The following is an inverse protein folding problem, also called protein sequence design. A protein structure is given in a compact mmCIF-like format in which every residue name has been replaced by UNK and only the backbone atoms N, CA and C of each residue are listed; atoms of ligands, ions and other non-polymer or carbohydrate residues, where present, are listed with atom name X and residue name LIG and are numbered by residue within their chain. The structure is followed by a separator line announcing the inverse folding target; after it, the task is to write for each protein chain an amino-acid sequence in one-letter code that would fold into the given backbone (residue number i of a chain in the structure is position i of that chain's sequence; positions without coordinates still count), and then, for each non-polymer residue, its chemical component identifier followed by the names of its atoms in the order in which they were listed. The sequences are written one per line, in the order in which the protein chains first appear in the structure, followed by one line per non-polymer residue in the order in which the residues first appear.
data_IF_189959859067
#
_entry.id   IF_189959859067
#
_cell.length_a   1.000
_cell.length_b   1.000
_cell.length_c   1.000
_cell.angle_alpha   90.00
_cell.angle_beta   90.00
_cell.angle_gamma   90.00
#
_symmetry.space_group_name_H-M   'P 1'
#
loop_
_entity.id
_entity.type
_entity.pdbx_description
1 polymer ?
#
# COMPACT_ATOMS: atom_id res chain seq x y z
N UNK A 1 13.19 -8.98 30.91
CA UNK A 1 14.06 -9.90 31.83
C UNK A 1 13.18 -11.16 31.84
N UNK A 2 13.87 -12.16 31.34
CA UNK A 2 13.11 -13.51 31.61
C UNK A 2 14.15 -14.41 32.84
N UNK A 3 13.42 -14.97 33.20
CA UNK A 3 14.40 -16.00 34.31
C UNK A 3 14.58 -17.49 33.78
N UNK A 4 14.93 -18.02 33.32
CA UNK A 4 15.24 -19.25 32.70
C UNK A 4 15.87 -20.36 33.20
N UNK A 5 16.56 -20.09 34.92
CA UNK A 5 16.72 -21.11 36.00
C UNK A 5 15.55 -21.67 36.03
N UNK A 6 14.38 -21.13 36.96
CA UNK A 6 13.50 -22.31 37.07
C UNK A 6 12.89 -23.21 36.12
N UNK A 7 12.84 -22.89 34.72
CA UNK A 7 12.45 -23.59 33.31
C UNK A 7 12.46 -23.19 32.21
N UNK A 8 13.78 -24.17 31.53
CA UNK A 8 14.07 -24.17 30.27
C UNK A 8 13.38 -23.95 29.28
N UNK A 9 12.19 -25.01 28.99
CA UNK A 9 11.50 -25.06 28.38
C UNK A 9 10.43 -24.27 28.22
N UNK A 10 10.29 -23.53 29.02
CA UNK A 10 8.88 -22.80 29.32
C UNK A 10 9.75 -21.28 28.86
N UNK A 11 11.10 -21.00 29.30
CA UNK A 11 11.32 -19.56 28.63
C UNK A 11 11.60 -19.74 27.49
N UNK A 12 12.51 -21.00 26.31
CA UNK A 12 12.51 -21.62 25.19
C UNK A 12 11.44 -20.87 24.60
N UNK A 13 10.10 -21.77 24.71
CA UNK A 13 8.89 -21.47 24.20
C UNK A 13 8.16 -20.10 24.49
N UNK A 14 8.65 -19.28 25.33
CA UNK A 14 8.36 -17.76 25.36
C UNK A 14 9.30 -16.88 24.30
N UNK A 15 10.61 -17.38 24.04
CA UNK A 15 11.47 -16.62 23.51
C UNK A 15 10.54 -16.26 22.23
N UNK A 16 10.67 -18.11 21.92
CA UNK A 16 9.91 -18.23 20.13
C UNK A 16 9.19 -17.73 19.88
N UNK A 17 7.86 -17.69 21.05
CA UNK A 17 6.42 -16.73 20.64
C UNK A 17 6.73 -15.44 20.97
N UNK A 18 7.65 -14.88 21.58
CA UNK A 18 7.81 -13.48 21.35
C UNK A 18 8.68 -12.68 20.05
N UNK A 19 9.53 -13.90 19.86
CA UNK A 19 10.32 -13.22 18.18
C UNK A 19 9.09 -13.52 16.92
N UNK A 20 8.08 -14.91 17.03
CA UNK A 20 7.17 -14.63 15.92
C UNK A 20 6.34 -13.76 16.19
N UNK A 21 5.61 -12.94 17.08
CA UNK A 21 4.63 -12.16 17.49
C UNK A 21 4.88 -10.82 17.39
N UNK A 22 3.96 -10.06 16.41
CA UNK A 22 4.49 -8.70 15.22
C UNK A 22 5.12 -7.24 16.44
N UNK A 23 4.32 -7.82 17.97
CA UNK A 23 4.78 -6.40 18.72
C UNK A 23 5.90 -6.55 19.51
N UNK A 24 6.54 -7.93 19.54
CA UNK A 24 7.66 -8.62 20.49
C UNK A 24 8.71 -9.06 19.50
N UNK A 25 9.16 -9.09 18.62
CA UNK A 25 9.48 -9.38 17.69
C UNK A 25 10.61 -8.90 17.46
N UNK A 26 10.32 -7.71 17.54
CA UNK A 26 12.02 -6.49 17.58
C UNK A 26 12.67 -6.62 19.07
N UNK A 27 11.58 -6.56 19.93
CA UNK A 27 11.68 -6.26 21.48
C UNK A 27 13.43 -6.53 21.63
N UNK A 28 14.22 -5.81 21.91
CA UNK A 28 15.76 -6.35 23.08
C UNK A 28 15.18 -7.43 24.16
N UNK A 29 15.60 -9.03 24.11
CA UNK A 29 15.32 -9.72 24.97
C UNK A 29 16.53 -10.45 25.33
N UNK A 30 16.50 -9.88 27.06
CA UNK A 30 17.52 -10.27 27.59
C UNK A 30 17.49 -11.08 28.66
N UNK A 31 17.85 -12.59 29.20
CA UNK A 31 17.75 -13.00 29.68
C UNK A 31 18.22 -13.17 31.18
N UNK A 32 17.89 -13.75 32.33
CA UNK A 32 18.83 -13.93 33.50
C UNK A 32 18.78 -15.67 33.21
N UNK A 33 20.02 -15.63 33.98
CA UNK A 33 20.19 -17.52 34.57
C UNK A 33 20.81 -17.43 35.88
N UNK A 34 20.38 -18.28 36.47
CA UNK A 34 20.96 -18.45 37.85
C UNK A 34 22.25 -19.38 37.43
N UNK A 35 22.00 -20.09 36.50
CA UNK A 35 23.36 -21.44 35.92
C UNK A 35 24.17 -20.55 34.61
N UNK A 36 25.95 -20.64 34.82
CA UNK A 36 26.73 -20.49 33.88
C UNK A 36 26.56 -21.35 32.90
N UNK A 37 25.66 -22.29 32.60
CA UNK A 37 25.74 -23.64 31.58
C UNK A 37 26.07 -22.97 30.31
N UNK A 38 27.02 -23.45 29.81
CA UNK A 38 27.39 -22.44 28.29
C UNK A 38 26.47 -23.56 27.64
N UNK A 39 25.85 -24.83 27.35
CA UNK A 39 24.82 -25.28 26.55
C UNK A 39 23.52 -24.85 26.43
N UNK A 40 23.17 -23.76 27.84
CA UNK A 40 21.82 -23.31 28.25
C UNK A 40 22.00 -21.83 27.52
N UNK A 41 23.13 -21.32 27.41
CA UNK A 41 23.44 -20.23 27.45
C UNK A 41 23.13 -19.65 25.47
N UNK A 42 24.02 -20.90 25.04
CA UNK A 42 24.46 -20.99 23.66
C UNK A 42 23.00 -21.24 22.65
N UNK A 43 22.36 -22.41 23.38
CA UNK A 43 20.85 -22.59 22.46
C UNK A 43 19.74 -21.12 22.96
N UNK A 44 19.72 -20.20 23.96
CA UNK A 44 19.17 -19.36 24.56
C UNK A 44 19.41 -17.93 22.95
N UNK A 45 20.47 -18.01 22.82
CA UNK A 45 21.00 -16.59 21.90
C UNK A 45 21.06 -17.26 20.55
N UNK A 46 21.18 -18.72 20.48
CA UNK A 46 20.65 -19.56 18.96
C UNK A 46 18.88 -19.13 19.07
N UNK A 47 18.13 -19.14 19.69
CA UNK A 47 16.58 -18.97 20.10
C UNK A 47 16.66 -17.45 19.98
N UNK A 48 17.67 -16.75 19.88
CA UNK A 48 17.13 -14.85 19.37
C UNK A 48 17.18 -13.97 20.51
N UNK A 49 17.86 -14.53 21.88
CA UNK A 49 17.95 -13.94 22.94
C UNK A 49 19.05 -13.00 22.56
N UNK A 50 19.42 -11.74 23.02
CA UNK A 50 20.26 -10.56 22.75
C UNK A 50 21.12 -10.55 23.41
N UNK A 51 21.13 -11.26 24.66
CA UNK A 51 21.90 -10.87 25.93
C UNK A 51 21.89 -12.33 27.01
N UNK A 52 22.40 -12.22 28.19
CA UNK A 52 22.33 -13.28 28.49
C UNK A 52 23.04 -13.21 29.85
N UNK A 53 22.11 -12.56 31.21
CA UNK A 53 22.89 -11.97 32.37
C UNK A 53 22.84 -12.77 33.80
N UNK A 54 24.17 -13.12 34.24
CA UNK A 54 24.26 -14.07 35.41
C UNK A 54 24.54 -13.59 36.95
N UNK A 55 24.09 -13.96 37.31
CA UNK A 55 24.18 -13.29 39.15
C UNK A 55 25.99 -13.40 39.56
N UNK A 56 26.65 -13.42 38.64
CA UNK A 56 27.63 -13.34 39.30
C UNK A 56 28.80 -11.99 39.08
N UNK A 57 27.56 -11.13 37.45
CA UNK A 57 27.79 -9.77 37.10
C UNK A 57 27.78 -8.82 37.63
N UNK A 58 28.94 -7.66 38.09
CA UNK A 58 28.53 -6.19 38.70
C UNK A 58 27.10 -5.71 38.40
N UNK A 59 26.93 -4.78 39.51
CA UNK A 59 25.83 -3.78 39.06
C UNK A 59 26.34 -3.17 37.43
N UNK A 60 27.68 -2.42 37.83
CA UNK A 60 28.05 -1.87 36.68
C UNK A 60 28.02 -2.12 35.52
N UNK A 61 28.94 -3.46 35.01
CA UNK A 61 28.79 -4.69 33.90
C UNK A 61 27.22 -4.94 33.68
N UNK A 62 25.80 -5.42 34.57
CA UNK A 62 24.68 -5.70 33.63
C UNK A 62 23.73 -3.88 33.60
N UNK A 63 24.10 -3.14 34.15
CA UNK A 63 24.02 -1.93 33.39
C UNK A 63 24.47 -1.37 31.87
N UNK A 64 25.69 -1.54 31.93
CA UNK A 64 26.77 -2.11 30.28
C UNK A 64 25.89 -2.64 29.53
N UNK A 65 25.51 -3.92 29.84
CA UNK A 65 25.11 -4.63 29.02
C UNK A 65 23.96 -4.09 28.57
N UNK A 66 22.74 -4.01 29.45
CA UNK A 66 21.93 -3.39 29.28
C UNK A 66 21.32 -2.35 27.94
N UNK A 67 22.32 -0.99 28.78
CA UNK A 67 22.35 -0.28 27.75
C UNK A 67 23.32 -0.18 26.32
N UNK A 68 23.84 -0.95 26.28
CA UNK A 68 24.74 -1.54 24.89
C UNK A 68 23.55 -2.65 23.99
N UNK A 69 22.32 -3.34 24.78
CA UNK A 69 21.40 -3.71 23.99
C UNK A 69 20.48 -2.82 23.61
N UNK A 70 20.21 -1.93 24.24
CA UNK A 70 19.16 -0.66 24.31
C UNK A 70 19.90 0.57 23.30
N UNK A 71 20.81 0.39 22.98
CA UNK A 71 21.60 1.01 21.91
C UNK A 71 21.59 0.15 20.41
N UNK A 72 21.99 -0.86 20.48
CA UNK A 72 21.96 -2.01 19.51
C UNK A 72 20.16 -1.65 18.84
N UNK A 73 19.38 -1.66 19.77
CA UNK A 73 17.76 -1.67 19.49
C UNK A 73 17.43 -0.44 18.64
N UNK A 74 17.67 0.94 19.26
CA UNK A 74 17.59 1.89 18.81
C UNK A 74 18.37 1.66 17.37
N UNK A 75 19.80 1.83 17.28
CA UNK A 75 20.17 1.70 16.10
C UNK A 75 19.47 0.70 14.94
N UNK A 76 18.93 -0.33 14.81
CA UNK A 76 18.09 -1.07 14.42
C UNK A 76 16.77 -0.95 14.20
N UNK A 77 15.73 -0.32 15.53
CA UNK A 77 14.48 0.69 15.09
C UNK A 77 14.90 1.56 14.06
N UNK A 78 16.02 2.52 13.93
CA UNK A 78 16.53 3.70 13.10
C UNK A 78 16.43 3.26 11.58
N UNK A 79 17.28 2.45 11.46
CA UNK A 79 17.62 1.57 10.25
C UNK A 79 16.37 0.72 9.60
N UNK A 80 15.59 -0.12 10.09
CA UNK A 80 14.02 -0.22 9.73
C UNK A 80 13.28 0.82 9.26
N UNK A 81 12.78 2.07 10.07
CA UNK A 81 12.13 3.39 9.75
C UNK A 81 12.95 3.86 8.71
N UNK A 82 14.01 3.88 8.62
CA UNK A 82 14.85 4.38 7.50
C UNK A 82 14.40 3.72 5.85
N UNK A 83 14.62 2.37 6.10
CA UNK A 83 14.24 1.29 5.20
C UNK A 83 12.39 1.33 4.48
N UNK A 84 11.73 1.43 5.61
CA UNK A 84 10.48 1.65 5.36
C UNK A 84 10.18 3.31 4.80
N UNK A 85 10.54 4.13 5.32
CA UNK A 85 10.67 5.93 4.37
C UNK A 85 11.26 5.43 2.87
N UNK A 86 12.33 4.73 3.36
CA UNK A 86 12.73 5.15 1.29
C UNK A 86 11.84 3.97 0.94
N UNK A 87 11.36 2.82 1.36
CA UNK A 87 10.15 1.80 0.62
C UNK A 87 9.01 2.96 0.17
N UNK A 88 8.70 3.23 0.78
CA UNK A 88 7.53 4.17 0.54
C UNK A 88 7.63 5.57 -0.27
N UNK A 89 8.84 5.91 -0.09
CA UNK A 89 8.89 7.17 -0.71
C UNK A 89 9.60 6.43 -2.28
N UNK A 90 9.98 5.13 -2.23
CA UNK A 90 9.75 4.85 -4.31
C UNK A 90 8.61 4.66 -4.36
N UNK A 91 7.64 4.38 -4.02
CA UNK A 91 6.45 3.12 -4.48
C UNK A 91 5.23 4.33 -4.39
N UNK A 92 5.20 5.69 -3.60
CA UNK A 92 4.22 6.50 -3.25
C UNK A 92 4.20 7.86 -3.85
N UNK A 93 3.05 8.87 -4.21
CA UNK A 93 3.30 10.21 -4.78
C UNK A 93 3.03 10.62 -3.17
N UNK A 94 4.16 12.09 -2.74
CA UNK A 94 4.61 12.90 -1.63
C UNK A 94 3.38 13.86 -1.34
N UNK A 95 2.53 13.48 -2.93
CA UNK A 95 1.43 14.92 -2.61
C UNK A 95 0.20 14.13 -1.77
N UNK A 96 -0.25 13.12 -2.76
CA UNK A 96 -1.59 12.56 -2.14
C UNK A 96 -1.63 11.03 -1.00
N UNK A 97 0.07 10.16 -1.24
CA UNK A 97 0.29 9.60 -0.29
C UNK A 97 -0.09 7.95 -0.86
N UNK A 98 -1.25 7.86 -2.39
CA UNK A 98 -1.30 7.37 -3.04
C UNK A 98 -0.02 6.21 -4.26
N UNK A 99 0.30 5.18 -4.06
CA UNK A 99 0.75 4.76 -4.97
C UNK A 99 1.18 5.54 -6.20
N UNK A 100 2.80 5.88 -6.44
CA UNK A 100 3.34 6.59 -7.34
C UNK A 100 3.06 5.88 -9.28
N UNK A 101 2.81 6.08 -10.24
CA UNK A 101 3.10 5.64 -11.24
C UNK A 101 3.85 4.64 -11.64
N UNK A 102 5.01 4.54 -11.66
CA UNK A 102 5.84 3.10 -11.40
C UNK A 102 6.08 2.00 -10.79
N UNK A 103 5.11 2.31 -9.23
CA UNK A 103 4.75 1.30 -8.62
C UNK A 103 2.95 0.32 -9.36
N UNK A 104 2.26 1.68 -9.53
CA UNK A 104 1.37 0.94 -10.22
C UNK A 104 1.34 0.33 -11.65
N UNK A 105 2.41 0.30 -12.78
CA UNK A 105 2.75 -0.03 -13.75
C UNK A 105 3.02 -1.46 -13.06
N UNK A 106 3.95 -1.54 -12.55
CA UNK A 106 4.39 -3.07 -12.34
C UNK A 106 3.53 -3.70 -11.36
N UNK A 107 2.73 -3.18 -10.54
CA UNK A 107 1.12 -3.69 -10.07
C UNK A 107 0.54 -4.23 -10.88
N UNK A 108 -0.33 -3.11 -12.49
CA UNK A 108 -0.75 -3.66 -12.78
C UNK A 108 -0.61 -4.83 -13.76
N UNK A 109 0.93 -5.19 -14.26
CA UNK A 109 1.39 -6.20 -15.08
C UNK A 109 1.06 -7.74 -14.07
N UNK A 110 1.81 -7.14 -12.55
CA UNK A 110 1.00 -8.56 -11.51
C UNK A 110 -0.47 -9.24 -11.73
N UNK A 111 -1.03 -8.15 -11.20
CA UNK A 111 -2.13 -8.33 -11.28
C UNK A 111 -2.74 -9.11 -12.46
N UNK A 112 -2.77 -8.39 -13.35
CA UNK A 112 -2.92 -9.04 -15.06
C UNK A 112 -2.33 -10.65 -15.33
N UNK A 113 -1.39 -11.11 -15.29
CA UNK A 113 -0.67 -12.02 -15.01
C UNK A 113 -1.63 -13.18 -14.03
N UNK A 114 -1.87 -12.58 -12.73
CA UNK A 114 -2.74 -13.12 -12.17
C UNK A 114 -3.81 -13.59 -12.34
N UNK A 115 -4.58 -12.74 -13.29
CA UNK A 115 -5.87 -12.78 -13.04
C UNK A 115 -5.81 -13.50 -14.84
N UNK A 116 -4.91 -13.67 -15.34
CA UNK A 116 -4.78 -14.69 -16.80
C UNK A 116 -4.49 -15.93 -16.20
N UNK A 117 -3.95 -16.00 -15.00
CA UNK A 117 -3.52 -17.99 -14.93
C UNK A 117 -4.61 -18.57 -13.86
N UNK A 118 -5.50 -17.26 -12.47
CA UNK A 118 -6.93 -17.48 -12.06
C UNK A 118 -7.49 -17.54 -13.22
N UNK A 119 -7.79 -17.57 -14.05
CA UNK A 119 -8.95 -16.94 -14.79
C UNK A 119 -10.26 -15.72 -14.53
N UNK A 120 -9.29 -15.01 -13.58
CA UNK A 120 -10.78 -13.89 -13.10
C UNK A 120 -10.59 -12.66 -13.82
N UNK A 121 -11.84 -11.90 -13.31
CA UNK A 121 -12.11 -10.57 -14.06
C UNK A 121 -10.61 -9.81 -13.66
N UNK A 122 -10.24 -8.78 -13.84
CA UNK A 122 -9.88 -6.99 -14.04
C UNK A 122 -10.36 -5.84 -14.71
N UNK A 123 -10.71 -5.50 -13.64
CA UNK A 123 -11.39 -4.32 -14.08
C UNK A 123 -9.70 -2.79 -13.74
N UNK A 124 -10.00 -1.93 -14.83
CA UNK A 124 -8.85 -0.99 -14.78
C UNK A 124 -9.57 0.01 -15.14
N UNK A 125 -9.43 1.71 -14.15
CA UNK A 125 -9.85 2.60 -14.12
C UNK A 125 -8.65 3.70 -14.71
N UNK A 126 -8.81 4.34 -15.65
CA UNK A 126 -7.82 5.70 -15.98
C UNK A 126 -8.81 7.01 -15.66
N UNK A 127 -8.64 7.75 -14.63
CA UNK A 127 -9.56 8.99 -14.27
C UNK A 127 -8.81 10.28 -14.23
N UNK A 128 -9.41 11.15 -14.70
CA UNK A 128 -8.46 12.37 -15.04
C UNK A 128 -9.94 13.95 -13.98
N UNK A 129 -9.17 14.40 -13.61
CA UNK A 129 -9.94 15.68 -13.09
C UNK A 129 -10.22 16.83 -14.11
N UNK A 130 -11.40 17.16 -14.58
CA UNK A 130 -12.34 17.73 -15.47
C UNK A 130 -11.83 19.26 -15.18
N UNK A 131 -11.76 20.09 -16.46
CA UNK A 131 -10.90 21.49 -16.11
C UNK A 131 -9.94 21.49 -14.86
N UNK A 132 -9.23 20.58 -14.33
CA UNK A 132 -8.14 21.33 -13.13
C UNK A 132 -7.35 22.13 -13.48
N UNK A 133 -6.86 22.35 -14.38
CA UNK A 133 -5.77 23.81 -14.75
C UNK A 133 -6.48 25.09 -14.29
N UNK A 134 -7.73 25.01 -14.53
CA UNK A 134 -8.81 25.99 -14.22
C UNK A 134 -8.59 26.35 -13.02
N UNK A 135 -8.89 25.28 -12.02
CA UNK A 135 -8.65 25.50 -10.77
C UNK A 135 -7.27 26.21 -10.35
N UNK A 136 -6.17 25.61 -10.76
CA UNK A 136 -4.99 26.40 -10.38
C UNK A 136 -4.75 27.82 -10.76
N UNK A 137 -4.98 28.08 -11.67
CA UNK A 137 -5.11 29.36 -12.50
C UNK A 137 -6.07 30.25 -11.48
N UNK A 138 -7.36 29.57 -11.36
CA UNK A 138 -8.16 30.34 -10.47
C UNK A 138 -7.87 30.57 -8.91
N UNK A 139 -7.66 29.76 -8.07
CA UNK A 139 -7.56 29.30 -6.72
C UNK A 139 -5.80 29.01 -6.22
N UNK A 140 -5.11 29.21 -7.28
CA UNK A 140 -3.55 29.06 -6.87
C UNK A 140 -3.16 27.39 -6.84
N UNK A 141 -1.54 26.91 -7.16
CA UNK A 141 -1.47 25.21 -6.88
C UNK A 141 -1.74 24.85 -5.48
N UNK A 142 -1.71 25.49 -4.69
CA UNK A 142 -2.06 25.05 -3.08
C UNK A 142 -3.91 24.56 -2.99
N UNK A 143 -4.40 25.47 -4.24
CA UNK A 143 -5.79 25.02 -3.60
C UNK A 143 -6.17 23.85 -4.56
N UNK A 144 -5.23 23.39 -5.77
CA UNK A 144 -5.41 22.08 -6.70
C UNK A 144 -4.52 21.45 -5.67
N UNK A 145 -3.76 21.34 -4.87
CA UNK A 145 -2.88 20.33 -4.21
C UNK A 145 -4.29 19.81 -3.20
N UNK A 146 -5.13 20.41 -2.32
CA UNK A 146 -6.14 20.14 -1.60
C UNK A 146 -6.75 19.61 -2.41
N UNK A 147 -7.17 19.99 -3.53
CA UNK A 147 -8.26 18.89 -4.60
C UNK A 147 -7.44 17.96 -4.98
N UNK A 148 -5.89 17.33 -5.44
CA UNK A 148 -6.02 16.34 -4.73
C UNK A 148 -5.72 15.56 -3.94
N UNK A 149 -5.17 15.84 -2.87
CA UNK A 149 -5.46 15.16 -1.39
C UNK A 149 -6.70 15.08 -0.82
N UNK A 150 -8.07 15.66 -1.54
CA UNK A 150 -9.18 15.12 -1.57
C UNK A 150 -9.63 14.15 -2.06
N UNK A 151 -9.59 14.27 -3.50
CA UNK A 151 -10.10 13.05 -4.20
C UNK A 151 -9.24 11.95 -4.08
N UNK A 152 -7.84 12.23 -3.61
CA UNK A 152 -6.91 10.45 -2.71
C UNK A 152 -7.49 10.31 -2.10
N UNK A 153 -7.87 10.79 -1.11
CA UNK A 153 -8.45 10.10 0.24
C UNK A 153 -10.09 9.33 -0.04
N UNK A 154 -10.80 10.03 -1.31
CA UNK A 154 -12.04 9.71 -1.51
C UNK A 154 -11.90 8.30 -2.42
N UNK A 155 -11.00 7.97 -2.92
CA UNK A 155 -10.99 7.24 -4.13
C UNK A 155 -10.10 5.83 -3.22
N UNK A 156 -9.78 6.16 -1.91
CA UNK A 156 -8.96 5.16 -0.95
C UNK A 156 -10.21 4.63 0.09
N UNK A 157 -11.06 5.89 0.22
CA UNK A 157 -12.10 5.53 1.00
C UNK A 157 -13.19 4.34 0.45
N UNK A 158 -13.32 4.61 -0.91
CA UNK A 158 -14.50 3.88 -2.05
C UNK A 158 -13.99 2.66 -2.54
N UNK A 159 -12.69 2.25 -2.71
CA UNK A 159 -12.07 1.00 -2.69
C UNK A 159 -12.02 -0.05 -1.40
N UNK A 160 -11.49 -1.31 -2.23
CA UNK A 160 -11.33 -2.08 -1.16
C UNK A 160 -9.73 -2.00 -0.68
N UNK A 161 -9.17 -2.70 0.11
CA UNK A 161 -8.04 -3.01 0.75
C UNK A 161 -7.21 -4.04 -0.39
N UNK A 162 -8.05 -4.83 -1.40
CA UNK A 162 -7.55 -5.70 -2.37
C UNK A 162 -7.51 -4.72 -3.46
N UNK A 163 -7.87 -3.85 -3.56
CA UNK A 163 -7.94 -2.76 -4.99
C UNK A 163 -6.70 -1.77 -4.61
N UNK A 164 -6.26 -1.23 -5.72
CA UNK A 164 -4.79 -0.46 -5.93
C UNK A 164 -5.22 0.63 -6.52
N UNK A 165 -4.56 1.87 -6.17
CA UNK A 165 -4.99 3.76 -6.44
C UNK A 165 -3.89 3.78 -6.36
N UNK A 166 -3.38 5.35 -7.69
CA UNK A 166 -2.48 5.83 -7.85
C UNK A 166 -2.93 6.26 -8.40
N UNK A 167 -1.89 7.93 -8.03
CA UNK A 167 -1.68 9.12 -9.26
C UNK A 167 -0.35 8.67 -10.33
N UNK A 168 -1.51 8.81 -11.22
CA UNK A 168 -0.36 8.30 -12.31
C UNK A 168 -0.11 8.99 -13.43
N UNK A 169 -0.72 10.34 -13.40
CA UNK A 169 0.08 12.18 -13.55
C UNK A 169 -0.25 12.85 -12.35
N UNK A 170 -0.28 14.44 -13.45
CA UNK A 170 -0.70 15.34 -12.75
C UNK A 170 -1.69 15.43 -11.86
N UNK A 171 -2.88 15.48 -12.93
CA UNK A 171 -4.32 15.58 -12.25
C UNK A 171 -4.94 13.63 -12.89
N UNK A 172 -4.04 12.87 -12.86
CA UNK A 172 -4.78 11.44 -12.98
C UNK A 172 -4.50 10.77 -12.34
N UNK A 173 -5.79 9.89 -12.33
CA UNK A 173 -5.42 8.64 -10.99
C UNK A 173 -5.82 7.19 -11.84
N UNK A 174 -5.00 6.18 -11.63
CA UNK A 174 -4.98 4.79 -12.27
C UNK A 174 -5.67 4.11 -11.01
N UNK A 175 -6.83 3.32 -10.87
CA UNK A 175 -7.53 2.23 -10.11
C UNK A 175 -7.70 0.93 -10.73
N UNK A 176 -7.20 0.03 -9.97
CA UNK A 176 -7.06 -2.01 -10.29
C UNK A 176 -7.93 -2.01 -9.37
N UNK A 177 -8.85 -3.22 -10.19
CA UNK A 177 -9.93 -3.96 -9.20
C UNK A 177 -9.69 -5.41 -9.36
N UNK A 178 -8.94 -5.95 -8.72
CA UNK A 178 -9.20 -7.32 -8.94
C UNK A 178 -10.39 -7.85 -8.63
N UNK A 179 -10.77 -9.03 -9.50
CA UNK A 179 -11.99 -9.80 -9.32
C UNK A 179 -13.02 -9.28 -9.13
N UNK A 180 -13.28 -8.10 -10.11
CA UNK A 180 -14.39 -7.10 -10.48
C UNK A 180 -14.85 -7.47 -11.59
N UNK A 181 -16.44 -7.97 -11.45
CA UNK A 181 -16.95 -7.90 -12.78
C UNK A 181 -17.45 -6.79 -13.33
N UNK A 182 -17.92 -6.75 -14.70
CA UNK A 182 -18.74 -5.06 -15.60
C UNK A 182 -19.18 -4.88 -14.24
N UNK A 183 -20.24 -5.65 -13.70
CA UNK A 183 -21.10 -4.68 -12.83
C UNK A 183 -20.35 -3.81 -11.87
N UNK A 184 -19.47 -4.88 -10.87
CA UNK A 184 -19.08 -4.53 -9.49
C UNK A 184 -18.04 -2.92 -10.54
N UNK A 185 -17.40 -3.13 -11.30
CA UNK A 185 -16.46 -2.14 -11.58
C UNK A 185 -17.76 -0.81 -11.98
N UNK A 186 -18.39 -0.78 -12.72
CA UNK A 186 -19.74 0.12 -12.97
C UNK A 186 -20.19 1.07 -11.80
N UNK A 187 -20.69 -0.05 -11.12
CA UNK A 187 -21.03 0.39 -9.62
C UNK A 187 -19.78 1.30 -9.28
N UNK A 188 -18.69 1.07 -9.03
CA UNK A 188 -17.65 1.57 -8.15
C UNK A 188 -17.53 2.97 -9.05
N UNK A 189 -17.46 2.70 -10.55
CA UNK A 189 -17.10 4.06 -11.16
C UNK A 189 -17.50 4.98 -11.17
N UNK A 190 -18.97 4.86 -11.51
CA UNK A 190 -20.53 5.79 -11.15
C UNK A 190 -20.56 6.34 -9.41
N UNK A 191 -20.07 5.37 -8.52
CA UNK A 191 -20.19 6.14 -7.59
C UNK A 191 -18.78 7.01 -7.14
N UNK A 192 -17.78 6.80 -7.68
CA UNK A 192 -16.65 7.57 -7.72
C UNK A 192 -17.14 8.89 -8.36
N UNK A 193 -17.26 9.05 -9.35
CA UNK A 193 -17.93 10.20 -10.49
C UNK A 193 -18.50 11.20 -9.40
N UNK A 194 -19.95 10.23 -8.99
CA UNK A 194 -20.99 10.61 -8.43
C UNK A 194 -20.35 11.81 -6.53
N UNK A 195 -19.49 10.99 -6.16
CA UNK A 195 -19.09 11.56 -4.88
C UNK A 195 -17.81 12.68 -4.89
N UNK A 196 -17.05 12.44 -6.53
CA UNK A 196 -15.90 13.45 -6.73
C UNK A 196 -16.84 15.00 -6.86
N UNK A 197 -18.06 14.66 -7.69
CA UNK A 197 -19.40 16.03 -8.50
C UNK A 197 -19.61 16.35 -6.83
N UNK A 198 -19.54 15.78 -5.67
CA UNK A 198 -20.24 16.26 -4.91
C UNK A 198 -19.28 17.04 -3.59
N UNK A 199 -17.99 16.87 -4.06
CA UNK A 199 -17.15 17.34 -2.73
C UNK A 199 -16.86 19.10 -3.30
N UNK A 200 -16.84 19.66 -1.40
CA UNK A 200 -16.71 20.80 -2.01
C UNK A 200 -15.72 20.98 -1.22
N UNK A 201 -14.16 21.55 -1.56
CA UNK A 201 -12.82 21.74 -1.21
C UNK A 201 -12.66 23.25 -1.19
N UNK A 202 -12.13 23.16 0.66
CA UNK A 202 -11.42 24.15 1.02
C UNK A 202 -12.48 25.68 1.33
N UNK A 203 -11.78 26.49 2.13
CA UNK A 203 -12.88 27.67 2.31
C UNK A 203 -13.63 27.80 0.84
N UNK A 204 -13.20 28.04 -0.10
CA UNK A 204 -13.63 28.37 -1.33
C UNK A 204 -14.90 27.34 -1.92
N UNK A 205 -14.95 26.73 -1.40
CA UNK A 205 -16.02 25.53 -1.75
C UNK A 205 -16.07 24.86 -3.18
N UNK A 206 -14.71 25.08 -3.63
CA UNK A 206 -13.90 24.46 -5.07
C UNK A 206 -14.87 23.46 -5.40
N UNK A 207 -15.48 23.32 -6.31
CA UNK A 207 -16.31 22.20 -7.41
C UNK A 207 -15.25 21.70 -8.18
N UNK A 208 -15.55 20.47 -8.35
CA UNK A 208 -14.49 19.38 -9.68
C UNK A 208 -15.27 18.63 -9.79
N UNK A 209 -15.48 17.90 -11.04
CA UNK A 209 -15.82 17.00 -11.69
C UNK A 209 -14.62 16.09 -12.28
N UNK A 210 -15.02 14.44 -12.47
CA UNK A 210 -13.72 13.96 -13.07
C UNK A 210 -14.75 12.70 -13.91
N UNK A 211 -13.80 12.82 -15.07
CA UNK A 211 -13.93 11.49 -16.40
C UNK A 211 -13.71 10.62 -15.97
N UNK A 212 -14.09 9.23 -16.16
CA UNK A 212 -13.58 8.06 -16.25
C UNK A 212 -13.53 7.20 -17.26
N UNK A 213 -12.73 6.58 -17.61
CA UNK A 213 -12.38 5.47 -19.01
C UNK A 213 -12.05 4.31 -17.94
N UNK A 214 -13.27 3.40 -18.27
CA UNK A 214 -12.51 1.92 -17.88
C UNK A 214 -13.03 0.88 -18.89
N UNK A 215 -11.93 -0.42 -18.65
CA UNK A 215 -11.56 -1.27 -19.40
C UNK A 215 -11.82 -2.16 -18.81
N UNK A 216 -12.09 -3.46 -18.66
CA UNK A 216 -12.23 -4.60 -18.61
C UNK A 216 -11.37 -6.03 -19.29
N UNK A 217 -10.47 -6.98 -18.33
CA UNK A 217 -10.47 -8.37 -18.92
C UNK A 217 -11.63 -9.30 -18.06
N UNK A 218 -12.24 -9.78 -19.54
CA UNK A 218 -12.90 -10.57 -18.62
C UNK A 218 -12.61 -12.13 -18.57
N UNK A 219 -13.02 -12.63 -17.96
CA UNK A 219 -12.40 -14.51 -17.97
C UNK A 219 -13.24 -15.07 -18.99
N UNK A 220 -13.66 -15.06 -19.72
CA UNK A 220 -13.81 -15.54 -21.25
C UNK A 220 -12.80 -16.21 -21.84
N UNK A 221 -13.42 -17.51 -21.84
CA UNK A 221 -12.82 -18.62 -22.34
C UNK A 221 -12.76 -18.77 -24.39
N UNK A 222 -13.19 -17.41 -24.64
CA UNK A 222 -13.26 -17.69 -25.85
C UNK A 222 -12.75 -16.15 -26.54
N UNK A 223 -12.11 -15.26 -26.27
CA UNK A 223 -11.25 -13.94 -26.22
C UNK A 223 -9.72 -14.62 -26.84
N UNK A 224 -9.44 -15.07 -27.95
CA UNK A 224 -8.59 -14.97 -28.58
C UNK A 224 -7.38 -14.07 -29.15
N UNK A 225 -7.81 -12.89 -27.76
CA UNK A 225 -7.25 -11.39 -28.42
C UNK A 225 -5.68 -11.84 -27.64
N UNK A 226 -4.59 -11.83 -27.89
CA UNK A 226 -3.40 -11.35 -26.90
C UNK A 226 -3.44 -10.41 -25.90
N UNK A 227 -4.40 -10.09 -25.29
CA UNK A 227 -4.67 -8.87 -24.50
C UNK A 227 -3.66 -8.49 -23.31
N UNK A 228 -2.93 -7.81 -23.42
CA UNK A 228 -1.39 -7.17 -22.56
C UNK A 228 -2.10 -6.23 -21.72
N UNK A 229 -1.44 -6.47 -20.08
CA UNK A 229 -1.75 -5.14 -18.96
C UNK A 229 -1.99 -3.85 -19.74
N UNK A 230 -0.47 -3.41 -20.80
CA UNK A 230 -0.56 -2.51 -21.60
C UNK A 230 -1.88 -2.15 -22.87
N UNK A 231 -2.26 -3.26 -23.27
CA UNK A 231 -3.58 -2.59 -24.28
C UNK A 231 -4.54 -2.50 -23.60
N UNK A 232 -4.89 -3.22 -22.22
CA UNK A 232 -5.69 -2.73 -21.29
C UNK A 232 -5.85 -1.29 -20.37
N UNK A 233 -4.73 -0.94 -20.07
CA UNK A 233 -4.48 0.58 -20.07
C UNK A 233 -4.69 1.53 -20.70
N UNK A 234 -4.12 0.96 -22.44
CA UNK A 234 -4.60 2.08 -23.47
C UNK A 234 -6.09 1.95 -23.67
N UNK A 235 -6.60 0.44 -23.64
CA UNK A 235 -8.55 0.40 -23.72
C UNK A 235 -9.15 1.52 -22.68
N UNK A 236 -8.34 1.66 -21.28
CA UNK A 236 -8.73 2.53 -20.31
C UNK A 236 -8.99 4.19 -20.54
N UNK A 237 -7.62 4.31 -21.55
CA UNK A 237 -7.47 5.55 -21.87
C UNK A 237 -8.64 6.45 -23.10
N UNK A 238 -8.57 4.96 -24.09
CA UNK A 238 -9.24 5.46 -25.23
C UNK A 238 -10.84 5.78 -24.92
N UNK A 239 -11.27 5.13 -23.57
CA UNK A 239 -12.56 5.47 -23.02
C UNK A 239 -12.82 6.57 -22.32
N UNK A 240 -11.63 7.03 -21.56
CA UNK A 240 -11.32 8.32 -20.48
C UNK A 240 -11.48 9.54 -22.07
N UNK A 241 -10.72 9.32 -22.90
CA UNK A 241 -10.94 10.19 -24.03
C UNK A 241 -12.42 10.59 -24.82
N UNK A 242 -13.21 9.39 -24.44
CA UNK A 242 -14.75 9.33 -25.18
C UNK A 242 -15.70 10.24 -23.98
N UNK A 243 -15.55 9.30 -22.54
CA UNK A 243 -15.73 10.49 -21.91
C UNK A 243 -15.47 12.36 -21.55
N UNK A 244 -14.34 12.42 -22.27
CA UNK A 244 -14.03 14.08 -21.84
C UNK A 244 -14.74 14.65 -23.58
N UNK A 245 -15.04 13.65 -24.65
CA UNK A 245 -15.42 14.06 -25.62
C UNK A 245 -16.88 14.45 -25.46
N UNK A 246 -17.29 13.33 -24.64
CA UNK A 246 -19.10 13.61 -24.71
C UNK A 246 -19.18 14.51 -23.20
N UNK A 247 -19.15 15.37 -23.02
CA UNK A 247 -19.17 16.53 -22.36
C UNK A 247 -18.71 15.75 -21.17
N UNK A 248 -17.75 15.58 -21.24
CA UNK A 248 -17.15 14.83 -19.23
C UNK A 248 -18.22 14.47 -18.29
N UNK A 249 -17.74 14.73 -16.87
CA UNK A 249 -18.03 14.40 -15.67
C UNK A 249 -19.20 13.01 -16.21
N UNK A 250 -18.33 11.90 -16.22
CA UNK A 250 -19.00 10.92 -16.40
C UNK A 250 -18.08 9.48 -16.89
N UNK A 251 -18.63 8.31 -16.75
CA UNK A 251 -17.73 6.80 -16.95
C UNK A 251 -17.97 6.56 -18.55
N UNK A 252 -17.20 6.39 -19.03
CA UNK A 252 -17.31 5.69 -20.57
C UNK A 252 -16.54 4.53 -20.43
N UNK A 253 -17.10 3.24 -21.17
CA UNK A 253 -16.43 1.89 -20.83
C UNK A 253 -15.90 1.51 -22.36
N UNK A 254 -14.60 0.86 -22.20
CA UNK A 254 -14.27 0.35 -23.66
C UNK A 254 -15.28 -0.82 -24.20
N UNK A 255 -15.52 -0.18 -25.38
CA UNK A 255 -16.68 -1.51 -25.76
C UNK A 255 -15.90 -1.47 -26.84
N UNK A 256 -15.31 -2.49 -27.32
CA UNK A 256 -14.72 -3.40 -28.83
C UNK A 256 -15.43 -2.96 -29.85
N UNK A 257 -15.30 -1.87 -30.73
CA UNK A 257 -16.39 -1.91 -31.83
C UNK A 257 -16.35 -3.21 -32.57
N UNK A 258 -17.44 -4.26 -33.14
CA UNK A 258 -17.62 -5.32 -33.28
C UNK A 258 -17.27 -4.71 -34.79
N UNK A 259 -16.56 -5.01 -35.45
CA UNK A 259 -16.00 -5.28 -36.98
C UNK A 259 -16.88 -5.73 -37.89
#
# INVERSE_FOLDING_TARGET
LLDIAQNPLIAHNLLLSMRTHDLTRHAAIILASASIETATTLAALDLGADDVLFPTFSGSEITHRIATQLEHKRVNDHLRAMVQEGFKAAVTDPLTGLYNRRYAMTHLCHQFQRATQGQTDLALFVLDLDFFKRVNDTYGHAAGDQVLRRVAKLLQHVTRASDMVARFGGEEFLVVLPDASAEIAGNIAERVCTMIRRLKIGPNLIEITASIGVSLRYNAAQTHVHLTAQELLKQADRALYRAKAMGRDRVSYFAEQAA
#
